data_IF_331489565582
#
_entry.id   IF_331489565582
#
_cell.length_a   1.000
_cell.length_b   1.000
_cell.length_c   1.000
_cell.angle_alpha   90.00
_cell.angle_beta   90.00
_cell.angle_gamma   90.00
#
_symmetry.space_group_name_H-M   'P 1'
#
loop_
_entity.id
_entity.type
_entity.pdbx_description
1 polymer ?
#
# COMPACT_ATOMS: atom_id res chain seq x y z
N UNK A 1 -29.99 -33.17 -26.55
CA UNK A 1 -30.22 -33.54 -28.17
C UNK A 1 -29.83 -32.23 -28.78
N UNK A 2 -28.86 -31.89 -29.25
CA UNK A 2 -28.42 -30.97 -30.69
C UNK A 2 -27.48 -30.74 -30.65
N UNK A 3 -26.11 -31.10 -30.83
CA UNK A 3 -24.58 -30.91 -31.15
C UNK A 3 -24.81 -29.80 -32.81
N UNK A 4 -24.19 -28.40 -32.41
CA UNK A 4 -23.97 -27.70 -33.58
C UNK A 4 -22.48 -28.42 -33.92
N UNK A 5 -22.02 -28.31 -35.08
CA UNK A 5 -20.97 -28.06 -35.69
C UNK A 5 -20.36 -27.16 -37.07
N UNK A 6 -19.78 -26.60 -36.45
CA UNK A 6 -19.37 -25.09 -37.24
C UNK A 6 -18.04 -25.80 -37.88
N UNK A 7 -18.01 -25.96 -39.00
CA UNK A 7 -16.35 -26.45 -40.08
C UNK A 7 -16.04 -24.93 -40.30
N UNK A 8 -14.88 -24.81 -40.73
CA UNK A 8 -14.19 -23.72 -40.97
C UNK A 8 -13.07 -24.63 -42.01
N UNK A 9 -13.96 -23.81 -43.63
CA UNK A 9 -13.38 -24.53 -44.79
C UNK A 9 -11.49 -23.75 -44.80
N UNK A 10 -10.98 -24.55 -45.55
CA UNK A 10 -9.42 -23.46 -45.84
C UNK A 10 -9.33 -23.27 -46.97
N UNK A 11 -8.03 -22.26 -47.24
CA UNK A 11 -7.80 -21.52 -48.46
C UNK A 11 -6.39 -21.36 -48.02
N UNK A 12 -5.31 -22.03 -49.03
CA UNK A 12 -3.99 -22.41 -49.03
C UNK A 12 -3.91 -21.18 -50.02
N UNK A 13 -2.94 -20.15 -50.21
CA UNK A 13 -2.68 -19.38 -51.33
C UNK A 13 -0.90 -19.77 -51.04
N UNK A 14 -0.17 -20.45 -52.16
CA UNK A 14 0.90 -20.34 -52.22
C UNK A 14 1.08 -18.72 -53.17
N UNK A 15 2.58 -18.21 -53.04
CA UNK A 15 2.78 -17.15 -53.90
C UNK A 15 4.65 -17.02 -53.80
N UNK A 16 4.85 -17.77 -54.84
CA UNK A 16 6.34 -17.59 -55.45
C UNK A 16 6.81 -16.61 -56.18
N UNK A 17 7.63 -15.52 -55.72
CA UNK A 17 8.30 -14.21 -56.39
C UNK A 17 9.62 -13.90 -56.05
N UNK A 18 10.46 -14.08 -56.55
CA UNK A 18 11.88 -13.93 -56.86
C UNK A 18 12.36 -12.36 -56.20
N UNK A 19 13.94 -13.05 -55.88
CA UNK A 19 14.43 -12.09 -55.55
C UNK A 19 15.68 -11.74 -56.61
N UNK A 20 15.34 -10.02 -56.25
CA UNK A 20 16.86 -9.13 -56.83
C UNK A 20 17.50 -8.76 -55.80
N UNK A 21 18.89 -8.75 -55.91
CA UNK A 21 19.85 -8.06 -55.86
C UNK A 21 20.11 -6.89 -55.35
N UNK A 22 20.03 -5.85 -54.46
CA UNK A 22 20.70 -4.74 -54.52
C UNK A 22 21.79 -4.19 -53.52
N UNK A 23 22.36 -3.35 -54.77
CA UNK A 23 23.86 -3.43 -54.24
C UNK A 23 24.10 -2.21 -53.46
N UNK A 24 24.84 -2.36 -52.44
CA UNK A 24 24.70 -1.21 -51.24
C UNK A 24 26.34 -0.23 -51.37
N UNK A 25 25.40 1.15 -51.87
CA UNK A 25 26.75 1.91 -51.90
C UNK A 25 27.12 2.15 -50.21
N UNK A 26 28.22 2.03 -49.75
CA UNK A 26 28.83 2.75 -48.64
C UNK A 26 28.95 4.18 -48.56
N UNK A 27 28.35 4.92 -48.29
CA UNK A 27 29.24 6.08 -47.76
C UNK A 27 29.73 6.24 -46.56
N UNK A 28 30.99 6.41 -46.10
CA UNK A 28 31.94 6.67 -44.93
C UNK A 28 31.91 8.08 -44.68
N UNK A 29 30.85 8.75 -44.15
CA UNK A 29 30.96 9.61 -43.21
C UNK A 29 31.89 10.10 -41.83
N UNK A 30 32.70 10.31 -41.68
CA UNK A 30 34.06 10.41 -40.96
C UNK A 30 32.95 11.86 -39.59
N UNK A 31 32.70 11.46 -38.74
CA UNK A 31 32.29 12.64 -38.08
C UNK A 31 33.50 12.65 -36.98
N UNK A 32 33.95 14.32 -37.32
CA UNK A 32 35.17 15.07 -36.35
C UNK A 32 34.44 15.51 -35.27
N UNK A 33 34.52 14.58 -34.03
CA UNK A 33 33.87 14.77 -32.96
C UNK A 33 35.13 16.31 -31.80
N UNK A 34 34.37 17.18 -32.26
CA UNK A 34 34.62 18.21 -31.29
C UNK A 34 34.74 18.25 -29.95
N UNK A 35 35.50 18.07 -29.09
CA UNK A 35 35.63 17.92 -27.94
C UNK A 35 35.29 19.47 -26.98
N UNK A 36 33.93 19.64 -26.86
CA UNK A 36 33.35 20.57 -26.15
C UNK A 36 33.65 20.36 -24.56
N UNK A 37 34.55 20.87 -24.10
CA UNK A 37 34.87 20.71 -22.62
C UNK A 37 33.80 21.76 -21.67
N UNK A 38 32.78 21.37 -21.14
CA UNK A 38 31.70 21.94 -20.47
C UNK A 38 32.03 22.28 -18.95
N UNK A 39 32.57 22.87 -19.07
CA UNK A 39 33.12 23.25 -17.01
C UNK A 39 31.56 23.23 -16.61
N UNK A 40 31.44 22.38 -15.56
CA UNK A 40 30.58 22.35 -14.60
C UNK A 40 30.63 23.40 -13.64
N UNK A 41 29.80 24.02 -13.21
CA UNK A 41 29.86 24.89 -11.87
C UNK A 41 29.77 23.79 -10.77
N UNK A 42 30.84 24.61 -10.03
CA UNK A 42 31.46 23.99 -8.59
C UNK A 42 29.94 23.58 -7.78
N UNK A 43 29.91 22.45 -7.25
CA UNK A 43 28.74 21.90 -6.59
C UNK A 43 28.64 22.49 -4.93
N UNK A 44 27.77 23.51 -4.74
CA UNK A 44 27.35 24.47 -3.35
C UNK A 44 27.44 22.62 -2.43
N UNK A 45 28.72 22.44 -1.49
CA UNK A 45 28.60 21.55 -0.78
C UNK A 45 28.05 21.68 0.44
N UNK A 46 26.42 21.51 0.60
CA UNK A 46 25.65 21.39 1.68
C UNK A 46 26.31 20.80 2.91
N UNK A 47 26.02 20.95 3.85
CA UNK A 47 27.33 20.27 5.41
C UNK A 47 27.07 18.97 4.66
N UNK A 48 28.30 18.43 4.90
CA UNK A 48 28.63 17.57 4.83
C UNK A 48 28.43 16.18 5.89
N UNK A 49 27.71 15.68 6.09
CA UNK A 49 27.01 14.99 7.25
C UNK A 49 27.98 13.75 7.49
N UNK A 50 28.39 13.33 7.64
CA UNK A 50 29.87 12.68 8.22
C UNK A 50 28.53 11.02 8.00
N UNK A 51 28.39 10.18 6.82
CA UNK A 51 27.75 9.16 7.17
C UNK A 51 28.61 7.90 7.88
N UNK A 52 29.49 7.96 8.81
CA UNK A 52 30.68 7.00 9.47
C UNK A 52 30.63 7.31 10.80
N UNK A 53 29.85 8.37 11.18
CA UNK A 53 29.64 8.50 12.38
C UNK A 53 28.84 7.57 13.48
N UNK A 54 29.09 6.88 14.59
CA UNK A 54 28.31 6.19 15.20
C UNK A 54 27.24 6.62 15.41
N UNK A 55 27.01 7.83 15.61
CA UNK A 55 25.95 8.44 16.34
C UNK A 55 24.79 8.17 15.48
N UNK A 56 25.27 8.63 13.87
CA UNK A 56 24.13 8.14 12.95
C UNK A 56 23.88 6.86 12.54
N UNK A 57 24.31 5.94 12.95
CA UNK A 57 24.23 4.36 13.23
C UNK A 57 23.31 4.26 14.16
N UNK A 58 23.00 4.96 14.97
CA UNK A 58 22.43 4.86 16.19
C UNK A 58 20.70 5.63 15.90
N UNK A 59 20.77 6.02 15.15
CA UNK A 59 19.17 7.37 14.51
C UNK A 59 18.20 6.84 14.11
N UNK A 60 17.06 7.16 14.30
CA UNK A 60 16.07 6.83 14.14
C UNK A 60 15.71 8.54 13.20
N UNK A 61 15.42 8.16 11.57
CA UNK A 61 15.43 9.39 11.09
C UNK A 61 14.11 9.96 10.39
N UNK A 62 13.49 10.87 9.90
CA UNK A 62 12.60 11.44 9.23
C UNK A 62 13.26 12.53 8.49
N UNK A 63 13.12 12.36 7.21
CA UNK A 63 13.35 13.40 5.80
C UNK A 63 12.23 13.53 5.49
N UNK A 64 11.53 14.73 4.94
CA UNK A 64 10.12 15.16 3.98
C UNK A 64 11.16 15.63 2.45
N UNK A 65 10.55 14.95 1.56
CA UNK A 65 10.58 16.11 0.21
C UNK A 65 9.05 16.31 -0.35
N UNK A 66 9.10 17.15 -1.45
CA UNK A 66 7.64 17.72 -1.75
C UNK A 66 6.83 16.13 -2.05
N UNK A 67 7.48 14.50 -2.24
CA UNK A 67 6.86 13.82 -2.82
C UNK A 67 6.46 12.55 -1.65
N UNK A 68 7.36 12.41 -0.53
CA UNK A 68 7.10 11.32 0.19
C UNK A 68 8.17 12.23 1.39
N UNK A 69 7.38 11.53 2.90
CA UNK A 69 7.84 11.47 4.30
C UNK A 69 8.91 10.27 3.81
N UNK A 70 10.00 10.40 4.31
CA UNK A 70 10.55 8.97 4.00
C UNK A 70 11.22 8.32 6.33
N UNK A 71 11.17 7.50 6.36
CA UNK A 71 12.00 7.22 7.39
C UNK A 71 12.93 5.83 7.83
N UNK A 72 13.63 6.26 8.26
CA UNK A 72 15.17 5.26 8.04
C UNK A 72 15.30 5.03 9.98
N UNK A 73 16.08 3.82 9.77
CA UNK A 73 16.43 3.63 11.26
C UNK A 73 17.72 2.35 11.14
N UNK A 74 19.29 3.42 11.77
CA UNK A 74 19.93 3.01 11.83
C UNK A 74 20.42 2.73 10.40
N UNK A 75 20.40 4.09 9.63
CA UNK A 75 20.32 4.37 8.27
C UNK A 75 19.61 2.98 7.65
N UNK A 76 19.15 2.16 7.59
CA UNK A 76 18.30 1.30 6.82
C UNK A 76 16.86 1.64 6.66
N UNK A 77 16.56 1.87 5.51
CA UNK A 77 14.90 2.00 5.29
C UNK A 77 13.70 1.69 5.63
N UNK A 78 12.87 2.49 6.32
CA UNK A 78 11.28 1.92 7.55
C UNK A 78 10.08 1.35 6.49
N UNK A 79 10.05 2.55 5.82
CA UNK A 79 8.90 3.59 4.88
C UNK A 79 8.93 4.39 4.50
N UNK A 80 8.25 4.54 3.58
CA UNK A 80 8.24 6.19 2.77
C UNK A 80 6.50 6.50 3.00
N UNK A 81 5.94 7.21 3.44
CA UNK A 81 4.47 7.99 3.34
C UNK A 81 4.44 8.95 1.40
N UNK A 82 3.67 8.34 1.27
CA UNK A 82 3.25 9.23 -0.41
C UNK A 82 2.70 10.41 -0.25
N UNK A 83 3.04 11.05 -0.31
CA UNK A 83 2.51 12.64 -0.51
C UNK A 83 1.58 12.81 -2.03
N UNK A 84 2.44 12.65 -2.65
CA UNK A 84 2.08 12.92 -4.51
C UNK A 84 2.03 11.82 -5.23
N UNK A 85 0.64 11.86 -5.97
CA UNK A 85 0.88 10.89 -7.09
C UNK A 85 1.35 10.41 -8.09
N UNK A 86 2.26 9.36 -7.80
CA UNK A 86 3.00 8.16 -8.43
C UNK A 86 2.69 8.27 -9.67
N UNK A 87 3.77 7.82 -11.18
CA UNK A 87 3.62 8.07 -12.12
C UNK A 87 2.68 6.30 -12.33
N UNK A 88 1.70 6.32 -12.95
CA UNK A 88 1.49 4.94 -13.41
C UNK A 88 1.76 4.33 -14.43
N UNK A 89 2.07 3.23 -14.00
CA UNK A 89 2.80 2.33 -14.74
C UNK A 89 2.22 1.62 -16.08
N UNK A 90 2.83 1.37 -16.95
CA UNK A 90 2.54 1.67 -18.53
C UNK A 90 1.33 0.56 -18.35
N UNK A 91 0.50 0.61 -19.35
CA UNK A 91 -0.52 -0.27 -19.38
C UNK A 91 -1.34 -0.11 -18.28
N UNK A 92 -1.77 0.73 -17.58
CA UNK A 92 -2.28 0.89 -16.83
C UNK A 92 -3.29 2.61 -16.54
N UNK A 93 -4.61 2.57 -15.98
CA UNK A 93 -5.28 4.20 -16.59
C UNK A 93 -5.31 4.99 -16.06
N UNK A 94 -4.90 5.93 -16.04
CA UNK A 94 -4.87 6.72 -15.08
C UNK A 94 -5.63 7.34 -13.76
N UNK A 95 -6.75 6.86 -14.09
CA UNK A 95 -7.51 7.03 -12.81
C UNK A 95 -7.24 6.02 -11.24
N UNK A 96 -6.28 5.37 -11.49
CA UNK A 96 -5.48 4.28 -10.52
C UNK A 96 -4.60 5.26 -9.71
N UNK A 97 -3.82 6.33 -10.01
CA UNK A 97 -3.20 7.74 -9.54
C UNK A 97 -3.92 7.60 -7.87
N UNK A 98 -3.14 7.73 -7.31
CA UNK A 98 -3.76 8.38 -5.93
C UNK A 98 -2.54 8.52 -4.98
N UNK A 99 -3.16 9.27 -3.80
CA UNK A 99 -1.49 10.05 -3.07
C UNK A 99 -2.34 9.16 -1.33
N UNK A 100 -1.90 9.74 -0.45
CA UNK A 100 -2.02 9.14 1.03
C UNK A 100 -2.23 8.28 1.30
N UNK A 101 -1.43 7.54 1.21
CA UNK A 101 -0.76 6.19 1.44
C UNK A 101 0.59 5.96 1.67
N UNK A 102 0.92 4.47 2.41
CA UNK A 102 2.41 4.02 2.80
C UNK A 102 3.38 3.08 1.71
N UNK A 103 3.99 3.44 0.88
CA UNK A 103 5.03 2.64 0.53
C UNK A 103 5.74 3.05 -0.12
N UNK A 104 7.56 2.40 -0.22
CA UNK A 104 7.08 0.90 0.48
C UNK A 104 7.46 1.35 2.01
N UNK A 105 6.99 -0.86 2.43
CA UNK A 105 7.02 -0.73 3.86
C UNK A 105 8.59 -1.81 3.70
N UNK A 106 9.54 -1.53 4.91
CA UNK A 106 10.66 -2.42 4.43
C UNK A 106 10.74 -3.55 5.66
N UNK A 107 11.17 -4.88 5.59
CA UNK A 107 12.10 -5.33 6.65
C UNK A 107 13.47 -4.73 7.20
N UNK A 108 13.34 -5.09 8.31
CA UNK A 108 15.01 -5.26 8.88
C UNK A 108 16.08 -5.57 7.57
N UNK A 109 15.75 -6.79 7.20
CA UNK A 109 16.51 -7.30 5.75
C UNK A 109 16.54 -6.87 4.81
N UNK A 110 15.86 -5.34 4.69
CA UNK A 110 15.87 -4.71 3.34
C UNK A 110 14.88 -5.24 2.29
N UNK A 111 13.90 -6.31 2.58
CA UNK A 111 12.78 -6.71 1.73
C UNK A 111 11.41 -5.56 1.70
N UNK A 112 11.01 -4.96 0.56
CA UNK A 112 9.41 -4.58 0.15
C UNK A 112 8.51 -5.50 0.75
N UNK A 113 7.82 -5.45 1.86
CA UNK A 113 6.94 -6.54 2.28
C UNK A 113 5.03 -5.90 1.74
N UNK A 114 5.34 -4.51 1.03
CA UNK A 114 4.31 -3.86 0.39
C UNK A 114 4.30 -4.07 -1.17
N UNK A 115 3.25 -4.32 -1.38
CA UNK A 115 3.01 -4.00 -3.33
C UNK A 115 2.14 -2.82 -3.83
N UNK A 116 2.61 -2.13 -4.68
CA UNK A 116 1.40 -0.86 -5.22
C UNK A 116 1.37 -1.01 -6.77
N UNK A 117 0.70 -0.74 -7.43
CA UNK A 117 -0.48 -0.87 -8.68
C UNK A 117 -0.51 -2.65 -8.83
N UNK A 118 -0.49 -3.32 -8.48
CA UNK A 118 -1.05 -4.98 -8.84
C UNK A 118 -1.33 -5.14 -10.08
N UNK A 119 -1.03 -5.68 -10.68
CA UNK A 119 -1.97 -5.58 -12.42
C UNK A 119 -2.88 -6.38 -12.39
N UNK A 120 -3.43 -7.20 -10.61
CA UNK A 120 -4.70 -7.84 -10.82
C UNK A 120 -5.66 -7.12 -10.07
N UNK A 121 -5.25 -5.79 -9.35
CA UNK A 121 -6.03 -4.94 -8.58
C UNK A 121 -5.17 -3.56 -8.37
N UNK A 122 -5.24 -2.81 -9.73
CA UNK A 122 -4.54 -1.83 -9.54
C UNK A 122 -4.81 -0.45 -8.71
N UNK A 123 -6.04 -0.52 -7.64
CA UNK A 123 -6.23 0.19 -7.22
C UNK A 123 -5.92 -0.33 -5.39
N UNK A 124 -5.21 -1.22 -5.44
CA UNK A 124 -4.61 -1.43 -4.10
C UNK A 124 -3.02 -1.09 -4.36
N UNK A 125 -3.26 0.27 -3.04
CA UNK A 125 -2.00 0.68 -2.67
C UNK A 125 -1.03 0.62 -1.28
N UNK A 126 -0.90 -0.33 -1.14
CA UNK A 126 0.28 -1.51 -0.32
C UNK A 126 -0.55 -1.15 0.70
N UNK A 127 -0.21 -0.06 1.66
CA UNK A 127 -0.65 0.30 3.03
C UNK A 127 -1.92 1.45 3.11
N UNK A 128 -3.11 1.22 3.21
CA UNK A 128 -4.38 2.61 2.42
C UNK A 128 -5.53 2.10 3.34
N UNK A 129 -6.17 3.47 3.39
CA UNK A 129 -7.50 3.22 3.94
C UNK A 129 -8.23 3.55 3.00
N UNK A 130 -9.68 3.15 2.31
CA UNK A 130 -10.55 3.53 1.96
C UNK A 130 -11.54 2.99 2.44
N UNK A 131 -13.21 3.58 1.76
CA UNK A 131 -14.49 3.02 2.01
C UNK A 131 -14.61 2.41 1.01
N UNK A 132 -15.78 1.43 0.63
CA UNK A 132 -16.33 0.85 -0.57
C UNK A 132 -18.07 1.00 -0.15
N UNK A 133 -19.27 0.90 -1.25
CA UNK A 133 -20.00 0.48 -1.23
C UNK A 133 -20.81 2.20 -0.18
N UNK A 134 -20.81 3.39 -0.38
CA UNK A 134 -20.94 4.35 0.66
C UNK A 134 -22.25 4.88 -0.25
N UNK A 135 -22.81 5.95 0.59
CA UNK A 135 -23.66 7.10 -0.08
C UNK A 135 -23.09 8.39 0.52
N UNK A 136 -23.29 9.44 -0.06
CA UNK A 136 -22.82 10.66 0.28
C UNK A 136 -23.74 11.53 -0.71
N UNK A 137 -24.64 12.03 0.37
CA UNK A 137 -25.97 13.40 -0.31
C UNK A 137 -26.74 12.70 -1.42
N UNK A 138 -27.35 11.53 -1.04
CA UNK A 138 -28.24 10.70 -2.11
C UNK A 138 -27.38 9.91 -3.17
N UNK A 139 -25.74 10.37 -3.21
CA UNK A 139 -25.51 9.55 -4.40
C UNK A 139 -24.62 8.57 -4.04
N UNK A 140 -24.13 7.35 -4.49
CA UNK A 140 -23.43 6.60 -4.72
C UNK A 140 -21.95 6.70 -4.57
N UNK A 141 -20.93 6.49 -3.88
CA UNK A 141 -19.87 7.21 -4.23
C UNK A 141 -19.01 5.44 -3.55
N UNK A 142 -17.76 5.67 -4.14
CA UNK A 142 -16.28 4.61 -4.45
C UNK A 142 -15.15 5.22 -3.63
N UNK A 143 -14.50 5.25 -2.94
CA UNK A 143 -13.50 5.25 -1.92
C UNK A 143 -12.04 4.15 -3.00
N UNK A 144 -13.06 3.21 -2.90
CA UNK A 144 -11.88 2.01 -2.75
C UNK A 144 -11.19 1.51 -3.89
N UNK A 145 -12.76 0.98 -5.35
CA UNK A 145 -11.89 0.93 -6.29
C UNK A 145 -12.23 2.08 -7.25
N UNK A 146 -11.29 2.59 -7.64
CA UNK A 146 -10.75 3.63 -8.73
C UNK A 146 -11.24 3.70 -10.09
N UNK A 147 -11.52 2.57 -10.22
CA UNK A 147 -12.07 1.83 -11.72
C UNK A 147 -13.54 2.33 -11.81
N UNK A 148 -14.15 2.33 -10.95
CA UNK A 148 -15.54 3.44 -11.05
C UNK A 148 -15.52 4.59 -11.04
N UNK A 149 -14.30 5.49 -10.69
CA UNK A 149 -14.17 6.48 -11.07
C UNK A 149 -15.24 7.70 -10.02
N UNK A 150 -16.03 6.91 -9.10
CA UNK A 150 -17.22 7.38 -8.03
C UNK A 150 -16.68 8.20 -7.14
N UNK A 151 -14.92 8.43 -6.34
CA UNK A 151 -14.38 8.81 -5.64
C UNK A 151 -12.90 8.64 -5.52
N UNK A 152 -11.92 9.64 -4.82
CA UNK A 152 -10.65 8.89 -4.29
C UNK A 152 -10.56 9.46 -3.47
N UNK A 153 -9.14 9.28 -2.78
CA UNK A 153 -8.27 9.54 -1.77
C UNK A 153 -7.08 10.69 -2.04
N UNK A 154 -6.82 11.62 -1.49
CA UNK A 154 -5.76 12.72 -1.70
C UNK A 154 -5.12 13.27 -0.48
N UNK A 155 -3.80 13.34 -0.77
CA UNK A 155 -3.27 13.96 0.46
C UNK A 155 -3.58 15.54 0.40
N UNK A 156 -3.64 15.77 1.14
CA UNK A 156 -3.52 17.49 1.01
C UNK A 156 -2.51 18.43 2.05
N UNK A 157 -2.08 18.31 3.28
CA UNK A 157 -0.94 18.77 3.90
C UNK A 157 -0.40 17.62 4.80
N UNK A 158 1.04 17.83 5.15
CA UNK A 158 1.44 17.48 6.29
C UNK A 158 0.92 18.52 7.42
N UNK A 159 0.65 17.98 8.89
CA UNK A 159 0.05 19.12 9.55
C UNK A 159 1.13 19.19 11.08
N UNK A 160 1.96 17.88 10.84
CA UNK A 160 2.67 18.06 12.10
C UNK A 160 4.43 16.90 11.72
N UNK A 161 5.51 17.45 11.99
CA UNK A 161 6.34 16.19 12.16
C UNK A 161 7.20 16.32 13.52
N UNK A 162 7.03 15.39 14.27
CA UNK A 162 7.87 15.17 15.58
C UNK A 162 9.03 14.50 16.16
N UNK A 163 9.98 14.60 16.33
CA UNK A 163 11.35 13.92 16.76
C UNK A 163 11.25 13.90 18.16
N UNK A 164 11.63 12.80 18.46
CA UNK A 164 11.99 12.38 19.80
C UNK A 164 13.13 11.40 20.30
N UNK A 165 13.83 11.14 20.97
CA UNK A 165 14.92 10.53 21.23
C UNK A 165 14.35 9.03 20.85
N UNK A 166 13.07 8.10 21.16
CA UNK A 166 12.65 6.70 21.09
C UNK A 166 11.74 6.48 19.57
N UNK A 167 11.39 7.62 19.01
CA UNK A 167 10.33 7.80 18.15
C UNK A 167 10.09 8.97 17.02
N UNK A 168 10.06 9.14 16.60
CA UNK A 168 9.18 9.77 15.04
C UNK A 168 7.97 9.68 14.90
N UNK A 169 6.94 10.86 14.75
CA UNK A 169 5.92 11.09 14.11
C UNK A 169 6.09 12.36 13.34
N UNK A 170 5.12 11.86 12.16
CA UNK A 170 3.96 12.71 11.24
C UNK A 170 2.44 12.72 11.52
N UNK A 171 2.00 13.65 11.12
CA UNK A 171 0.61 14.05 10.97
C UNK A 171 -0.21 14.24 9.58
N UNK A 172 -0.93 13.85 8.79
CA UNK A 172 -0.97 14.29 7.47
C UNK A 172 -2.88 14.79 7.46
N UNK A 173 -2.83 15.12 6.69
CA UNK A 173 -4.51 15.17 6.26
C UNK A 173 -4.91 14.74 5.02
N UNK A 174 -5.74 13.88 4.70
CA UNK A 174 -5.98 13.64 3.64
C UNK A 174 -8.10 14.20 3.47
N UNK A 175 -8.01 14.05 2.08
CA UNK A 175 -9.51 14.31 1.69
C UNK A 175 -9.85 12.82 1.11
N UNK A 176 -11.22 12.79 1.40
CA UNK A 176 -12.09 11.90 0.83
C UNK A 176 -13.03 12.43 -0.08
N UNK A 177 -12.46 12.74 -1.46
CA UNK A 177 -12.75 13.58 -2.95
C UNK A 177 -13.98 12.91 -3.84
N UNK A 178 -15.11 13.22 -4.07
CA UNK A 178 -16.23 12.67 -5.01
C UNK A 178 -16.44 13.69 -6.30
N UNK A 179 -16.44 13.56 -7.34
CA UNK A 179 -17.36 14.32 -8.33
C UNK A 179 -15.92 14.75 -8.98
N UNK A 180 -16.10 15.44 -10.27
CA UNK A 180 -15.05 16.03 -11.60
C UNK A 180 -15.17 17.28 -11.86
N UNK A 181 -14.34 17.78 -11.72
CA UNK A 181 -14.12 19.10 -12.47
C UNK A 181 -15.06 19.95 -11.25
N UNK A 182 -16.04 21.05 -11.62
CA UNK A 182 -16.93 21.80 -11.00
C UNK A 182 -17.54 21.66 -9.59
N UNK A 183 -18.23 20.20 -9.92
CA UNK A 183 -18.96 19.14 -8.97
C UNK A 183 -17.97 18.59 -7.75
N UNK A 184 -16.73 18.72 -7.81
CA UNK A 184 -15.42 18.05 -7.33
C UNK A 184 -15.62 18.73 -6.02
N UNK A 185 -15.91 17.81 -4.85
CA UNK A 185 -16.33 18.20 -3.05
C UNK A 185 -15.01 17.21 -2.29
N UNK A 186 -15.19 17.61 -1.40
CA UNK A 186 -14.72 16.69 -0.31
C UNK A 186 -15.91 16.06 0.61
N UNK A 187 -15.91 14.82 0.87
CA UNK A 187 -16.87 14.07 1.77
C UNK A 187 -16.68 13.83 3.15
N UNK A 188 -15.12 13.34 2.99
CA UNK A 188 -14.63 13.35 4.60
C UNK A 188 -12.97 14.19 4.73
N UNK A 189 -12.82 14.88 5.53
CA UNK A 189 -11.39 14.82 6.06
C UNK A 189 -10.80 13.58 7.10
N UNK A 190 -9.80 13.48 6.55
CA UNK A 190 -8.99 12.43 7.71
C UNK A 190 -7.75 12.99 7.99
N UNK A 191 -7.25 12.78 9.13
CA UNK A 191 -5.85 12.37 9.58
C UNK A 191 -5.73 11.76 10.24
N UNK A 192 -4.42 11.46 9.63
CA UNK A 192 -3.12 10.38 9.75
C UNK A 192 -1.97 10.74 10.67
N UNK A 193 -1.92 9.96 11.73
CA UNK A 193 -0.68 10.36 12.43
C UNK A 193 -0.10 8.98 12.74
N UNK A 194 1.17 8.66 12.07
CA UNK A 194 1.95 7.66 12.28
C UNK A 194 3.44 7.70 13.02
N UNK A 195 3.00 6.95 14.37
CA UNK A 195 4.48 6.75 15.15
C UNK A 195 5.20 5.55 14.67
N UNK A 196 6.36 6.09 13.98
CA UNK A 196 7.79 5.08 14.12
C UNK A 196 8.65 4.73 15.74
N UNK A 197 8.81 3.51 15.97
CA UNK A 197 9.49 3.28 17.25
C UNK A 197 10.81 3.25 16.93
N UNK A 198 11.69 3.41 18.09
CA UNK A 198 13.05 2.89 17.74
C UNK A 198 12.73 0.99 18.34
N UNK A 199 13.28 0.72 17.56
CA UNK A 199 13.49 -1.09 17.91
C UNK A 199 14.26 -1.32 17.72
N UNK A 200 14.78 -2.90 18.44
CA UNK A 200 16.07 -3.71 18.59
C UNK A 200 16.40 -4.19 16.73
N UNK A 201 17.42 -4.41 16.58
CA UNK A 201 17.32 -5.03 14.79
C UNK A 201 16.92 -5.66 14.07
N UNK A 202 15.97 -6.74 14.80
CA UNK A 202 15.46 -7.42 14.53
C UNK A 202 13.63 -7.48 13.86
N UNK A 203 13.01 -6.37 14.06
CA UNK A 203 12.17 -5.55 13.88
C UNK A 203 12.16 -4.28 13.58
N UNK A 204 10.83 -3.49 12.95
CA UNK A 204 10.29 -2.68 12.76
C UNK A 204 9.08 -2.01 13.58
N UNK A 205 8.69 -1.39 14.19
CA UNK A 205 6.93 -1.34 14.69
C UNK A 205 7.17 0.17 14.83
N UNK A 206 5.77 0.35 14.03
CA UNK A 206 5.03 1.60 13.71
C UNK A 206 3.16 1.37 14.36
N UNK A 207 2.95 2.74 14.70
CA UNK A 207 1.38 2.85 14.45
C UNK A 207 0.77 3.14 13.81
N UNK A 208 -0.15 3.71 12.97
CA UNK A 208 -1.03 4.57 12.67
C UNK A 208 -2.38 4.46 12.79
N UNK A 209 -3.11 5.62 13.60
CA UNK A 209 -4.12 5.94 13.90
C UNK A 209 -4.64 7.19 12.76
N UNK A 210 -5.92 6.78 12.29
CA UNK A 210 -6.80 7.56 11.25
C UNK A 210 -8.00 8.24 12.14
N UNK A 211 -8.13 9.66 12.30
CA UNK A 211 -9.32 10.13 12.45
C UNK A 211 -9.96 11.08 11.56
N UNK A 212 -11.35 10.57 11.57
CA UNK A 212 -12.22 11.00 9.88
C UNK A 212 -13.12 12.00 10.70
N UNK A 213 -13.59 12.64 9.67
CA UNK A 213 -14.77 13.81 10.22
C UNK A 213 -15.52 13.95 8.68
N UNK A 214 -16.89 14.61 8.67
CA UNK A 214 -17.26 14.51 7.85
C UNK A 214 -16.85 15.90 7.50
N UNK A 215 -16.48 16.12 6.05
CA UNK A 215 -15.87 17.62 5.17
C UNK A 215 -17.42 18.56 4.89
N UNK A 216 -18.54 18.38 5.36
CA UNK A 216 -19.30 19.26 5.21
C UNK A 216 -20.55 18.81 6.16
N UNK A 217 -21.68 19.22 6.57
CA UNK A 217 -23.36 18.82 6.93
C UNK A 217 -23.45 17.85 6.60
N UNK A 218 -22.98 16.90 5.76
CA UNK A 218 -23.85 15.73 5.32
C UNK A 218 -22.96 14.41 5.83
N UNK A 219 -23.43 13.38 6.07
CA UNK A 219 -23.28 12.19 6.76
C UNK A 219 -22.44 11.95 5.88
N UNK A 220 -21.46 10.68 5.79
CA UNK A 220 -21.48 9.69 4.84
C UNK A 220 -21.70 8.46 5.59
N UNK A 221 -22.90 7.76 4.87
CA UNK A 221 -23.50 6.17 5.00
C UNK A 221 -22.30 5.48 4.46
N UNK A 222 -22.04 4.53 5.44
CA UNK A 222 -21.59 3.09 4.74
C UNK A 222 -22.13 2.22 4.86
N UNK A 223 -22.64 1.36 3.71
CA UNK A 223 -23.37 0.43 3.48
C UNK A 223 -22.77 -1.21 3.80
N UNK A 224 -23.83 -2.37 3.98
CA UNK A 224 -23.19 -3.56 4.53
C UNK A 224 -21.87 -3.86 3.51
N UNK A 225 -21.18 -4.36 3.75
CA UNK A 225 -19.76 -4.84 2.48
C UNK A 225 -19.21 -5.87 3.38
N UNK A 226 -18.21 -6.95 2.24
CA UNK A 226 -17.06 -7.61 2.82
C UNK A 226 -15.98 -7.34 2.86
N UNK A 227 -15.66 -6.26 2.29
CA UNK A 227 -14.22 -5.12 2.94
C UNK A 227 -14.69 -3.94 2.94
N UNK A 228 -13.65 -3.09 3.16
CA UNK A 228 -13.37 -1.39 3.23
C UNK A 228 -13.31 -1.02 4.81
N UNK A 229 -12.22 0.05 5.05
CA UNK A 229 -11.35 0.05 6.19
C UNK A 229 -10.13 0.16 5.90
N UNK A 230 -9.45 -0.24 6.87
CA UNK A 230 -7.79 -0.20 6.61
C UNK A 230 -7.45 -1.51 6.33
N UNK A 231 -6.75 -1.28 4.93
CA UNK A 231 -6.21 -2.15 4.08
C UNK A 231 -4.82 -2.53 4.13
N UNK A 232 -4.00 -3.95 3.78
CA UNK A 232 -2.93 -3.97 3.83
C UNK A 232 -2.44 -4.57 2.00
N UNK A 233 -1.92 -4.65 1.19
CA UNK A 233 -1.81 -5.26 -0.03
C UNK A 233 0.22 -5.66 0.11
N UNK A 234 0.45 -6.90 0.07
CA UNK A 234 2.00 -7.68 0.06
C UNK A 234 1.93 -7.02 -1.33
N UNK A 235 3.46 -7.96 -1.77
CA UNK A 235 3.93 -7.63 -2.77
C UNK A 235 3.21 -8.62 -3.81
N UNK A 236 3.66 -9.10 -4.93
CA UNK A 236 3.13 -9.99 -6.61
C UNK A 236 3.98 -11.24 -5.55
N UNK A 237 5.39 -11.18 -5.31
CA UNK A 237 6.04 -12.25 -4.69
C UNK A 237 4.73 -13.53 -3.62
N UNK A 238 4.09 -12.78 -3.07
CA UNK A 238 3.29 -13.48 -2.59
C UNK A 238 2.14 -13.94 -3.48
N UNK A 239 1.88 -13.34 -4.24
CA UNK A 239 0.37 -14.06 -5.17
C UNK A 239 0.88 -15.57 -4.91
N UNK A 240 -0.78 -16.72 -4.71
CA UNK A 240 -0.67 -18.22 -5.11
C UNK A 240 -0.95 -18.16 -6.81
N UNK A 241 -0.35 -18.70 -7.01
CA UNK A 241 -0.11 -19.69 -8.71
C UNK A 241 -0.95 -20.58 -8.95
N UNK A 242 -2.57 -20.07 -9.63
CA UNK A 242 -3.60 -21.56 -9.31
C UNK A 242 -3.17 -22.27 -10.48
N UNK A 243 -2.48 -21.81 -11.41
CA UNK A 243 -2.00 -22.84 -12.67
C UNK A 243 -0.63 -23.70 -12.42
N UNK A 244 -0.10 -23.45 -11.41
CA UNK A 244 1.91 -24.12 -11.60
C UNK A 244 1.60 -25.00 -10.75
N UNK A 245 3.07 -25.57 -10.96
CA UNK A 245 2.79 -27.05 -10.07
C UNK A 245 3.72 -26.67 -8.97
N UNK A 246 3.96 -25.78 -8.12
CA UNK A 246 3.62 -25.50 -7.08
C UNK A 246 2.82 -23.96 -6.58
N UNK A 247 1.80 -24.05 -6.66
CA UNK A 247 1.13 -23.52 -6.16
C UNK A 247 1.13 -21.82 -5.37
N UNK A 248 2.52 -22.25 -4.28
CA UNK A 248 2.82 -21.39 -3.13
C UNK A 248 4.67 -21.47 -2.86
N UNK A 249 5.23 -21.14 -4.03
CA UNK A 249 6.34 -21.31 -4.30
C UNK A 249 7.11 -20.56 -3.40
N UNK A 250 6.92 -19.40 -2.96
CA UNK A 250 7.56 -18.73 -1.73
C UNK A 250 6.74 -19.01 -0.30
N UNK A 251 5.99 -19.57 0.04
CA UNK A 251 5.70 -20.52 1.40
C UNK A 251 5.01 -19.00 1.98
N UNK A 252 4.19 -18.29 0.82
CA UNK A 252 3.16 -17.30 1.58
C UNK A 252 2.00 -17.83 2.30
N UNK A 253 1.83 -17.30 3.78
CA UNK A 253 0.79 -17.70 4.90
C UNK A 253 0.15 -16.45 5.32
N UNK A 254 -1.23 -16.52 5.60
CA UNK A 254 -2.09 -15.55 6.64
C UNK A 254 -1.97 -16.91 8.14
N UNK A 255 -1.80 -15.46 9.11
CA UNK A 255 -2.16 -16.64 10.78
C UNK A 255 -2.75 -15.42 11.18
N UNK A 256 -4.22 -15.67 12.06
CA UNK A 256 -5.00 -15.34 12.62
C UNK A 256 -4.70 -15.20 14.29
N UNK A 257 -5.12 -13.84 15.38
CA UNK A 257 -4.77 -14.06 16.38
C UNK A 257 -5.70 -15.87 16.92
N UNK A 258 -6.29 -16.35 16.38
CA UNK A 258 -7.43 -17.35 16.45
C UNK A 258 -6.42 -18.71 15.89
N UNK A 259 -5.62 -18.47 15.29
CA UNK A 259 -4.78 -20.10 14.70
C UNK A 259 -5.12 -19.94 13.56
N UNK A 260 -6.12 -19.43 12.82
CA UNK A 260 -7.03 -19.26 11.65
C UNK A 260 -5.73 -19.09 10.35
N UNK A 261 -5.94 -19.68 9.49
CA UNK A 261 -5.86 -19.21 8.07
C UNK A 261 -6.65 -18.24 7.15
N UNK A 262 -5.90 -18.20 5.89
CA UNK A 262 -6.73 -17.15 5.14
C UNK A 262 -8.09 -17.66 4.50
N UNK A 263 -8.72 -19.44 4.77
CA UNK A 263 -9.82 -19.94 4.27
C UNK A 263 -10.65 -19.18 5.59
N UNK A 264 -9.99 -19.97 6.70
CA UNK A 264 -11.04 -19.95 7.76
C UNK A 264 -11.22 -18.39 8.66
N UNK A 265 -10.02 -17.83 8.84
CA UNK A 265 -9.88 -16.46 8.82
C UNK A 265 -11.18 -15.41 8.41
N UNK A 266 -10.95 -15.50 6.69
CA UNK A 266 -12.11 -14.37 6.28
C UNK A 266 -12.87 -14.42 6.87
N UNK A 267 -13.59 -13.22 7.26
CA UNK A 267 -14.51 -12.73 7.91
C UNK A 267 -14.79 -12.67 10.02
N UNK A 268 -13.74 -13.60 10.04
CA UNK A 268 -13.71 -13.38 11.83
C UNK A 268 -13.27 -12.29 12.47
N UNK A 269 -12.95 -12.31 13.47
CA UNK A 269 -12.65 -11.22 14.31
C UNK A 269 -11.38 -11.33 15.15
N UNK A 270 -10.42 -11.14 14.35
CA UNK A 270 -9.22 -11.11 15.13
C UNK A 270 -8.92 -10.36 15.74
N UNK A 271 -7.80 -10.66 16.50
CA UNK A 271 -7.46 -9.03 17.44
C UNK A 271 -5.80 -8.70 16.30
N UNK A 272 -5.33 -9.54 16.14
CA UNK A 272 -4.21 -9.06 15.09
C UNK A 272 -4.37 -10.58 13.29
N UNK A 273 -3.54 -9.88 12.94
CA UNK A 273 -3.59 -10.40 11.26
C UNK A 273 -1.66 -10.52 10.98
N UNK A 274 -1.38 -11.72 10.37
CA UNK A 274 0.12 -12.06 10.45
C UNK A 274 0.18 -12.46 9.24
N UNK A 275 0.90 -12.25 8.11
CA UNK A 275 1.18 -12.49 6.74
C UNK A 275 2.48 -12.50 6.19
N UNK A 276 3.03 -13.73 5.77
CA UNK A 276 4.63 -13.83 5.19
C UNK A 276 5.11 -14.59 4.47
N UNK A 277 6.33 -14.36 3.72
CA UNK A 277 6.67 -15.26 3.06
C UNK A 277 8.02 -14.78 2.56
N UNK A 278 8.61 -15.99 1.71
CA UNK A 278 10.40 -15.67 1.11
C UNK A 278 9.83 -14.26 0.07
N UNK A 279 10.53 -13.63 0.01
CA UNK A 279 10.97 -12.31 -1.10
C UNK A 279 12.52 -12.30 -1.12
N UNK A 280 12.97 -12.82 -2.52
CA UNK A 280 14.19 -13.15 -3.02
C UNK A 280 14.58 -13.77 -2.12
N UNK A 281 13.92 -15.06 -1.96
CA UNK A 281 14.71 -16.33 -1.20
C UNK A 281 14.78 -15.97 0.53
N UNK A 282 14.63 -14.81 1.05
CA UNK A 282 14.71 -14.63 2.48
C UNK A 282 13.01 -14.37 2.87
N UNK A 283 12.89 -15.14 4.37
CA UNK A 283 11.29 -14.91 4.92
C UNK A 283 11.19 -13.34 5.31
N UNK A 284 10.21 -12.49 5.15
CA UNK A 284 9.95 -11.47 5.78
C UNK A 284 8.31 -11.28 6.04
N UNK A 285 8.10 -10.77 7.02
CA UNK A 285 6.79 -10.75 7.73
C UNK A 285 6.04 -9.57 8.27
N UNK A 286 5.24 -9.34 8.59
CA UNK A 286 4.35 -8.36 9.12
C UNK A 286 3.01 -9.01 9.79
N UNK A 287 2.84 -8.27 10.95
CA UNK A 287 1.46 -8.53 11.57
C UNK A 287 0.93 -7.12 11.84
N UNK A 288 -0.49 -6.86 11.66
CA UNK A 288 -0.99 -5.90 11.91
C UNK A 288 -1.68 -6.26 13.38
N UNK A 289 -1.85 -5.11 14.10
CA UNK A 289 -3.09 -5.10 15.36
C UNK A 289 -4.00 -4.26 15.62
N UNK A 290 -5.37 -4.64 15.83
CA UNK A 290 -6.47 -4.15 15.71
C UNK A 290 -6.71 -3.58 17.46
N UNK A 291 -6.68 -2.43 17.24
CA UNK A 291 -7.07 -1.72 18.79
C UNK A 291 -7.97 -1.76 19.48
N UNK A 292 -8.22 -2.43 20.86
CA UNK A 292 -8.99 -2.58 21.44
C UNK A 292 -10.34 -1.76 21.35
N UNK A 293 -10.21 -0.72 21.43
CA UNK A 293 -10.71 0.72 21.47
C UNK A 293 -11.48 1.33 19.81
N UNK A 294 -11.15 0.63 18.73
CA UNK A 294 -11.57 0.44 17.36
C UNK A 294 -13.53 0.79 17.41
N UNK A 295 -13.97 1.05 16.43
CA UNK A 295 -15.38 1.31 15.96
C UNK A 295 -15.65 -0.59 16.02
N UNK A 296 -16.44 -0.92 16.66
CA UNK A 296 -16.64 -2.56 16.57
C UNK A 296 -15.38 -3.69 16.14
N UNK A 297 -14.62 -3.02 17.60
CA UNK A 297 -13.60 -4.10 17.99
C UNK A 297 -14.35 -5.28 18.66
N UNK A 298 -12.77 -6.55 18.30
CA UNK A 298 -11.98 -6.85 17.44
C UNK A 298 -12.87 -6.73 15.89
N UNK A 299 -12.39 -5.86 14.71
CA UNK A 299 -13.15 -5.67 14.03
C UNK A 299 -13.17 -7.23 12.89
N UNK A 300 -14.09 -7.62 11.88
CA UNK A 300 -13.88 -8.18 11.30
C UNK A 300 -12.99 -7.66 9.71
N UNK A 301 -12.16 -9.10 9.45
CA UNK A 301 -11.17 -9.20 8.37
C UNK A 301 -11.62 -9.65 7.22
N UNK A 302 -11.19 -9.12 5.90
CA UNK A 302 -11.68 -9.72 4.74
C UNK A 302 -10.15 -10.03 4.79
N UNK A 303 -10.09 -11.56 4.67
CA UNK A 303 -8.56 -12.24 3.90
C UNK A 303 -8.65 -12.99 2.60
N UNK A 304 -7.97 -12.53 1.61
CA UNK A 304 -8.02 -12.91 0.05
C UNK A 304 -7.68 -14.34 0.29
N UNK A 305 -8.82 -15.35 -0.71
CA UNK A 305 -8.34 -16.78 -0.66
C UNK A 305 -6.61 -16.79 -1.29
N UNK A 306 -6.43 -16.17 -1.94
CA UNK A 306 -5.32 -16.03 -3.42
C UNK A 306 -4.52 -15.25 -3.41
N UNK A 307 -4.78 -13.67 -2.53
CA UNK A 307 -3.75 -12.48 -2.89
C UNK A 307 -3.08 -12.56 -1.55
N UNK A 308 -1.71 -11.55 -1.45
CA UNK A 308 -1.41 -11.19 -0.22
C UNK A 308 -2.36 -9.74 0.20
N UNK A 309 -3.74 -9.64 0.26
CA UNK A 309 -4.02 -8.80 0.81
C UNK A 309 -5.60 -9.08 1.96
N UNK A 310 -4.98 -8.52 2.96
CA UNK A 310 -6.43 -8.37 3.35
C UNK A 310 -7.15 -6.85 3.92
N UNK A 311 -8.31 -6.58 4.61
CA UNK A 311 -8.60 -5.54 5.56
C UNK A 311 -9.44 -5.72 6.40
N UNK A 312 -9.09 -4.44 7.48
CA UNK A 312 -9.96 -4.69 8.99
C UNK A 312 -11.29 -3.99 8.56
N UNK A 313 -12.31 -4.86 8.39
CA UNK A 313 -13.38 -4.72 7.43
C UNK A 313 -15.05 -4.36 8.78
N UNK A 314 -14.96 -3.63 9.26
CA UNK A 314 -16.07 -2.97 10.23
C UNK A 314 -18.03 -3.07 9.54
N UNK A 315 -17.42 -2.82 8.16
CA UNK A 315 -18.52 -3.00 7.29
C UNK A 315 -19.19 -4.25 6.93
N UNK A 316 -18.39 -5.53 7.21
CA UNK A 316 -18.87 -6.69 7.40
C UNK A 316 -20.29 -7.33 8.39
N UNK A 317 -20.31 -6.32 9.60
CA UNK A 317 -20.89 -6.18 10.56
C UNK A 317 -22.60 -6.18 10.22
N UNK A 318 -22.61 -4.67 9.60
CA UNK A 318 -23.82 -4.01 8.94
C UNK A 318 -23.31 -2.61 8.33
N UNK A 319 -24.36 -1.81 8.23
CA UNK A 319 -24.04 -0.77 7.50
C UNK A 319 -23.74 0.43 9.05
N UNK A 320 -23.87 1.59 8.86
CA UNK A 320 -22.59 2.64 10.02
C UNK A 320 -22.97 4.06 8.84
N UNK A 321 -22.73 5.23 9.72
CA UNK A 321 -22.86 6.27 9.21
C UNK A 321 -21.23 7.23 9.98
N UNK A 322 -20.85 8.08 9.35
CA UNK A 322 -20.30 8.75 9.84
C UNK A 322 -20.89 10.25 9.90
N UNK A 323 -21.40 10.90 10.65
CA UNK A 323 -22.01 11.41 11.27
C UNK A 323 -21.19 13.32 11.24
N UNK A 324 -21.70 14.20 11.21
CA UNK A 324 -20.83 16.09 11.16
C UNK A 324 -20.28 15.86 12.39
N UNK A 325 -20.76 15.73 13.47
CA UNK A 325 -20.31 15.82 14.72
C UNK A 325 -19.89 14.44 14.99
N UNK A 326 -19.45 13.60 14.63
CA UNK A 326 -18.94 12.23 15.00
C UNK A 326 -17.60 12.95 14.55
N UNK A 327 -16.41 11.57 14.66
CA UNK A 327 -15.27 11.24 15.09
C UNK A 327 -15.25 9.81 14.91
N UNK A 328 -14.72 9.37 13.63
CA UNK A 328 -14.58 8.01 13.38
C UNK A 328 -12.88 7.53 13.78
N UNK A 329 -12.72 7.14 14.53
CA UNK A 329 -11.12 6.88 14.90
C UNK A 329 -10.97 5.51 14.92
N UNK A 330 -9.56 4.84 14.52
CA UNK A 330 -9.20 3.57 14.22
C UNK A 330 -7.63 3.91 14.25
N UNK A 331 -7.42 2.41 15.04
CA UNK A 331 -5.74 2.26 15.73
C UNK A 331 -5.46 1.57 14.98
N UNK A 332 -4.10 1.08 14.28
CA UNK A 332 -3.28 0.02 14.01
C UNK A 332 -2.12 0.16 14.25
N UNK A 333 -1.36 -1.01 14.97
CA UNK A 333 -0.07 -1.03 15.20
C UNK A 333 0.89 -2.35 13.95
N UNK A 334 1.57 -2.06 13.11
CA UNK A 334 2.36 -2.59 12.65
C UNK A 334 3.62 -3.08 13.27
N UNK A 335 4.01 -4.55 12.87
CA UNK A 335 5.62 -5.27 13.43
C UNK A 335 5.99 -6.09 12.42
N UNK A 336 7.03 -5.43 11.58
CA UNK A 336 7.32 -5.77 10.29
C UNK A 336 8.69 -6.82 10.92
N UNK A 337 9.24 -8.12 10.36
CA UNK A 337 10.26 -8.79 10.70
C UNK A 337 11.23 -9.22 9.30
N UNK A 338 12.24 -9.28 9.45
CA UNK A 338 13.11 -10.22 8.65
C UNK A 338 12.89 -11.93 9.26
N UNK A 339 12.00 -13.04 8.68
CA UNK A 339 12.48 -14.14 8.93
C UNK A 339 10.84 -14.45 9.10
N UNK A 340 10.06 -15.85 9.65
CA UNK A 340 9.08 -16.01 9.42
C UNK A 340 8.12 -15.45 10.68
N UNK A 341 6.63 -15.24 10.83
CA UNK A 341 6.36 -14.73 11.77
C UNK A 341 6.10 -15.98 13.04
N UNK A 342 5.98 -15.19 14.38
CA UNK A 342 6.29 -16.34 15.37
C UNK A 342 4.71 -15.77 16.37
N UNK A 343 3.98 -16.52 15.96
CA UNK A 343 2.26 -15.82 16.66
C UNK A 343 2.25 -15.95 18.06
N UNK A 344 3.58 -16.43 18.96
CA UNK A 344 3.58 -16.07 20.51
C UNK A 344 4.01 -14.90 20.83
N UNK A 345 5.11 -14.02 19.68
CA UNK A 345 5.94 -13.16 19.94
C UNK A 345 4.80 -11.79 19.51
N UNK A 346 3.85 -12.52 18.51
CA UNK A 346 2.72 -10.93 18.08
C UNK A 346 1.87 -10.99 19.29
N UNK A 347 1.71 -12.25 19.76
CA UNK A 347 0.24 -12.37 20.59
C UNK A 347 1.06 -11.33 21.78
N UNK A 348 2.60 -11.44 22.57
CA UNK A 348 2.64 -10.88 23.58
C UNK A 348 2.86 -9.13 23.21
N UNK A 349 2.98 -8.65 21.91
CA UNK A 349 3.30 -7.19 21.33
C UNK A 349 1.94 -6.94 21.51
N UNK A 350 0.73 -7.28 20.83
CA UNK A 350 -0.60 -7.12 21.28
C UNK A 350 -1.03 -7.00 22.43
N UNK A 351 -1.23 -7.64 23.25
CA UNK A 351 -1.22 -7.36 24.50
C UNK A 351 -0.75 -6.04 24.94
N UNK A 352 0.91 -5.62 24.83
CA UNK A 352 1.18 -4.70 24.76
C UNK A 352 0.97 -3.50 24.79
N UNK A 353 0.29 -3.54 23.15
CA UNK A 353 -0.53 -2.08 22.11
C UNK A 353 -2.05 -1.97 23.02
N UNK A 354 -2.57 -3.36 23.37
CA UNK A 354 -4.04 -3.19 23.56
C UNK A 354 -3.85 -2.29 24.95
N UNK A 355 -2.86 -2.20 25.73
CA UNK A 355 -2.98 -1.37 27.00
C UNK A 355 -2.74 0.07 26.88
N UNK A 356 -2.25 0.38 25.82
CA UNK A 356 -1.85 2.20 25.28
C UNK A 356 -3.08 2.65 25.13
N UNK A 357 -3.48 3.97 26.15
CA UNK A 357 -4.51 4.70 25.36
C UNK A 357 -5.58 4.19 26.77
N UNK A 358 -5.40 3.58 28.01
CA UNK A 358 -5.89 2.90 28.95
C UNK A 358 -5.46 3.58 30.11
#
# INVERSE_FOLDING_TARGET
MKKLRIRFAGRTLTETGNVLPQIGLLISMTFSASLVVATMPESITGPNENKDDPATKANLVMTETDEVIRITLRGKPVLEYVKKEKPVPNGLALHFRRSGYVHPVFSPGGQVVTGDFPLDHPHQHALFFAWTKAKFDGRNVEFWNQAKQLGTIEHRKVVDLNRQKDRVSFSVKHAFVIGKGEERRDALNETWTVTIYRTPNDYFLFDLESVQTCATDKPLLLEKYHYGGMAFRGPSEWLLQKDATDANPNGFQFLTSEGDDRLKGNHTRPNWVALGGKLAGRNASVAIFCHPENFRAPQHVRLHPNKPYFCFAPMVEGHFMIKPSDKYVSRYRYLVKSGPFDAKEIHRQWLRYAKVGK
#
